data_IF_209382640373
#
_entry.id   IF_209382640373
#
_cell.length_a   1.000
_cell.length_b   1.000
_cell.length_c   1.000
_cell.angle_alpha   90.00
_cell.angle_beta   90.00
_cell.angle_gamma   90.00
#
_symmetry.space_group_name_H-M   'P 1'
#
loop_
_entity.id
_entity.type
_entity.pdbx_description
1 polymer ?
#
# COMPACT_ATOMS: atom_id res chain seq x y z
N UNK A 1 11.49 -6.20 12.16
CA UNK A 1 10.38 -6.42 11.36
C UNK A 1 9.01 -6.52 11.77
N UNK A 2 8.26 -5.12 11.30
CA UNK A 2 7.00 -4.89 12.16
C UNK A 2 5.77 -5.80 11.37
N UNK A 3 5.07 -6.38 11.96
CA UNK A 3 4.15 -7.47 11.61
C UNK A 3 2.86 -6.14 11.08
N UNK A 4 2.86 -6.55 9.66
CA UNK A 4 1.51 -5.77 8.98
C UNK A 4 0.23 -6.04 9.62
N UNK A 5 -0.57 -4.75 10.13
CA UNK A 5 -1.74 -4.82 10.52
C UNK A 5 -3.09 -4.62 9.81
N UNK A 6 -4.37 -5.33 10.42
CA UNK A 6 -5.22 -4.73 9.19
C UNK A 6 -6.79 -3.27 9.40
N UNK A 7 -5.98 -2.65 8.60
CA UNK A 7 -6.97 -1.53 8.89
C UNK A 7 -8.22 -1.97 7.91
N UNK A 8 -9.48 -1.18 8.31
CA UNK A 8 -10.81 -1.37 7.74
C UNK A 8 -11.61 -0.13 7.33
N UNK A 9 -11.73 0.28 5.99
CA UNK A 9 -12.24 1.47 5.57
C UNK A 9 -13.61 1.33 5.17
N UNK A 10 -14.61 1.19 5.51
CA UNK A 10 -15.92 1.35 4.97
C UNK A 10 -16.17 -0.22 4.26
N UNK A 11 -15.87 -1.35 4.80
CA UNK A 11 -15.39 -2.71 4.60
C UNK A 11 -14.89 -3.18 3.68
N UNK A 12 -13.79 -2.22 3.08
CA UNK A 12 -12.52 -2.47 2.52
C UNK A 12 -11.23 -2.67 3.61
N UNK A 13 -10.84 -4.09 3.39
CA UNK A 13 -9.69 -4.29 4.38
C UNK A 13 -7.99 -4.12 3.74
N UNK A 14 -7.25 -3.19 3.89
CA UNK A 14 -5.82 -3.40 3.62
C UNK A 14 -5.01 -3.27 4.74
N UNK A 15 -3.50 -4.10 4.41
CA UNK A 15 -2.61 -3.88 5.57
C UNK A 15 -1.87 -2.49 5.65
N UNK A 16 -1.85 -2.38 7.02
CA UNK A 16 -0.74 -1.00 7.61
C UNK A 16 0.20 -1.69 8.29
N UNK A 17 1.18 -0.43 8.27
CA UNK A 17 2.09 -0.63 9.27
C UNK A 17 2.96 0.98 9.74
N UNK A 18 3.12 0.88 10.87
CA UNK A 18 3.94 2.09 11.52
C UNK A 18 5.16 2.25 11.34
N UNK A 19 5.40 3.06 10.30
CA UNK A 19 6.91 3.57 10.23
C UNK A 19 7.23 5.48 10.69
N UNK A 20 8.24 5.11 11.37
CA UNK A 20 7.92 6.84 12.06
C UNK A 20 7.23 7.59 12.81
N UNK A 21 5.83 6.51 13.20
CA UNK A 21 4.67 6.91 14.02
C UNK A 21 3.49 7.58 13.02
N UNK A 22 4.11 7.18 12.04
CA UNK A 22 3.10 7.46 10.53
C UNK A 22 2.51 6.63 9.89
N UNK A 23 1.01 6.10 9.62
CA UNK A 23 0.90 5.04 9.16
C UNK A 23 0.98 5.04 8.01
N UNK A 24 1.56 3.46 7.19
CA UNK A 24 1.98 3.33 5.84
C UNK A 24 0.60 2.14 5.31
N UNK A 25 0.21 2.15 3.84
CA UNK A 25 -0.45 1.53 3.75
C UNK A 25 0.23 0.27 2.53
N UNK A 26 -0.12 -0.76 2.67
CA UNK A 26 0.49 -2.08 1.55
C UNK A 26 0.03 -1.39 -0.12
N UNK A 27 0.38 -0.84 -0.96
CA UNK A 27 0.02 0.12 -1.93
C UNK A 27 -0.71 -1.22 -2.76
N UNK A 28 -0.55 -2.25 -2.92
CA UNK A 28 -0.92 -3.37 -3.48
C UNK A 28 -2.55 -3.64 -3.12
N UNK A 29 -2.85 -3.67 -2.07
CA UNK A 29 -4.16 -3.41 -0.87
C UNK A 29 -4.59 -2.84 -1.19
N UNK A 30 -4.28 -1.15 -1.38
CA UNK A 30 -5.38 0.11 -1.88
C UNK A 30 -5.68 -0.24 -3.30
N UNK A 31 -4.62 -0.62 -4.02
CA UNK A 31 -4.43 -0.80 -5.86
C UNK A 31 -5.95 -1.41 -5.99
N UNK A 32 -5.48 -3.05 -5.41
CA UNK A 32 -6.74 -3.81 -5.58
C UNK A 32 -8.36 -3.53 -4.86
N UNK A 33 -8.48 -2.67 -4.17
CA UNK A 33 -9.25 -1.90 -3.32
C UNK A 33 -10.47 -1.22 -4.57
N UNK A 34 -9.22 -0.65 -5.07
CA UNK A 34 -9.25 0.52 -6.13
C UNK A 34 -9.79 0.09 -7.21
N UNK A 35 -9.83 -1.11 -7.57
CA UNK A 35 -10.46 -1.99 -8.87
C UNK A 35 -9.48 -1.35 -9.81
N UNK A 36 -8.36 -1.47 -9.31
CA UNK A 36 -7.02 -1.29 -10.87
C UNK A 36 -6.87 -3.06 -11.16
N UNK A 37 -6.94 -2.90 -12.51
CA UNK A 37 -6.48 -3.78 -13.35
C UNK A 37 -5.27 -4.53 -12.75
N UNK A 38 -4.25 -3.70 -13.32
CA UNK A 38 -2.96 -4.12 -13.34
C UNK A 38 -2.38 -3.09 -11.79
N UNK A 39 -2.02 -3.53 -10.46
CA UNK A 39 -1.63 -3.16 -9.66
C UNK A 39 -0.30 -2.78 -10.03
N UNK A 40 0.58 -3.43 -10.29
CA UNK A 40 2.31 -2.96 -10.55
C UNK A 40 2.16 -1.58 -11.28
N UNK A 41 1.49 -1.40 -11.86
CA UNK A 41 1.66 -0.33 -12.76
C UNK A 41 0.79 1.24 -11.99
N UNK A 42 -0.62 1.24 -11.67
CA UNK A 42 -0.92 1.81 -10.57
C UNK A 42 0.32 2.16 -9.51
N UNK A 43 0.99 1.19 -8.98
CA UNK A 43 2.13 1.70 -8.14
C UNK A 43 2.97 2.34 -8.86
N UNK A 44 3.55 2.28 -9.82
CA UNK A 44 4.39 2.53 -10.97
C UNK A 44 4.20 4.08 -11.09
N UNK A 45 3.09 4.65 -11.28
CA UNK A 45 2.69 5.63 -11.49
C UNK A 45 2.18 6.96 -10.65
N UNK A 46 1.44 6.13 -9.46
CA UNK A 46 1.06 7.20 -8.39
C UNK A 46 1.54 6.88 -7.20
N UNK A 47 2.64 6.20 -6.80
CA UNK A 47 3.71 6.05 -5.73
C UNK A 47 5.00 7.22 -6.28
N UNK A 48 5.50 7.57 -4.81
CA UNK A 48 6.38 7.93 -4.88
C UNK A 48 7.80 6.92 -5.72
N UNK A 49 9.05 7.30 -5.70
CA UNK A 49 10.18 6.54 -5.96
C UNK A 49 10.50 5.88 -4.70
N UNK A 50 10.78 6.51 -3.33
CA UNK A 50 10.94 6.09 -2.06
C UNK A 50 10.56 4.88 -1.74
N UNK A 51 8.74 5.26 -1.82
CA UNK A 51 8.28 4.17 -1.05
C UNK A 51 7.56 2.81 -1.85
N UNK A 52 8.35 2.85 -2.93
CA UNK A 52 8.43 1.69 -4.25
C UNK A 52 9.47 0.66 -3.83
N UNK A 53 8.89 -0.28 -3.73
CA UNK A 53 9.85 -2.17 -3.34
C UNK A 53 10.75 -1.56 -4.51
N UNK A 54 11.65 -1.91 -4.55
CA UNK A 54 12.76 -2.34 -5.64
C UNK A 54 13.05 -0.99 -6.85
N UNK A 55 13.25 0.64 -5.90
CA UNK A 55 13.80 1.32 -6.96
C UNK A 55 15.48 1.49 -6.61
N UNK A 56 15.63 0.08 -7.69
CA UNK A 56 17.38 -0.16 -8.12
C UNK A 56 17.40 -0.08 -9.86
#
# INVERSE_FOLDING_TARGET
MNTPQIFNFEQNEVRTVLVNNEPYFVGKDVASVLGYSNTKDALSRHVDLEDKMGSR
#
